data_IF_375666856156
#
_entry.id   IF_375666856156
#
_cell.length_a   1.000
_cell.length_b   1.000
_cell.length_c   1.000
_cell.angle_alpha   90.00
_cell.angle_beta   90.00
_cell.angle_gamma   90.00
#
_symmetry.space_group_name_H-M   'P 1'
#
loop_
_entity.id
_entity.type
_entity.pdbx_description
1 polymer ?
#
# COMPACT_ATOMS: atom_id res chain seq x y z
N UNK A 1 -14.82 5.16 2.93
CA UNK A 1 -16.37 4.45 3.26
C UNK A 1 -16.36 2.82 3.13
N UNK A 2 -17.10 2.42 4.21
CA UNK A 2 -17.28 1.20 4.52
C UNK A 2 -18.04 -0.05 4.05
N UNK A 3 -17.55 -1.25 3.53
CA UNK A 3 -18.60 -1.98 2.67
C UNK A 3 -18.42 -3.25 3.60
N UNK A 4 -19.82 -3.82 3.94
CA UNK A 4 -20.20 -5.20 3.84
C UNK A 4 -19.81 -6.23 2.79
N UNK A 5 -18.76 -6.29 1.96
CA UNK A 5 -18.66 -6.76 0.67
C UNK A 5 -17.33 -6.62 0.12
N UNK A 6 -16.48 -7.70 0.12
CA UNK A 6 -15.14 -7.54 -0.62
C UNK A 6 -15.51 -6.47 -1.73
N UNK A 7 -14.33 -5.24 -1.70
CA UNK A 7 -14.20 -5.18 -2.83
C UNK A 7 -13.22 -5.94 -3.69
N UNK A 8 -13.77 -6.02 -5.14
CA UNK A 8 -12.74 -6.35 -5.98
C UNK A 8 -12.40 -5.36 -7.37
N UNK A 9 -11.66 -5.68 -8.09
CA UNK A 9 -10.84 -4.57 -9.31
C UNK A 9 -12.48 -4.30 -9.85
N UNK A 10 -13.29 -4.77 -10.25
CA UNK A 10 -14.77 -5.17 -10.82
C UNK A 10 -15.58 -3.90 -10.19
N UNK A 11 -15.89 -3.67 -9.05
CA UNK A 11 -17.13 -2.87 -7.80
C UNK A 11 -15.98 -2.04 -7.31
N UNK A 12 -14.57 -1.75 -7.46
CA UNK A 12 -14.06 -0.62 -6.54
C UNK A 12 -15.22 0.95 -6.87
N UNK A 13 -15.37 1.76 -5.77
CA UNK A 13 -16.32 2.69 -5.39
C UNK A 13 -15.65 4.16 -6.05
N UNK A 14 -16.16 4.77 -7.24
CA UNK A 14 -16.17 5.73 -7.21
C UNK A 14 -15.77 6.69 -6.44
N UNK A 15 -14.64 8.06 -6.07
CA UNK A 15 -14.72 9.09 -5.19
C UNK A 15 -15.90 9.80 -4.77
N UNK A 16 -16.33 10.21 -3.39
CA UNK A 16 -17.56 10.55 -3.79
C UNK A 16 -16.99 12.50 -2.99
N UNK A 17 -17.63 13.21 -3.89
CA UNK A 17 -17.47 15.09 -3.32
C UNK A 17 -15.93 15.18 -3.94
N UNK A 18 -15.70 16.46 -2.73
CA UNK A 18 -14.06 16.93 -2.81
C UNK A 18 -12.72 16.26 -2.55
N UNK A 19 -13.07 14.66 -2.60
CA UNK A 19 -12.00 13.93 -2.36
C UNK A 19 -11.84 13.61 -4.09
N UNK A 20 -10.16 14.20 -4.06
CA UNK A 20 -9.28 14.21 -4.63
C UNK A 20 -9.79 14.41 -6.32
N UNK A 21 -10.73 14.60 -6.72
CA UNK A 21 -11.53 14.81 -7.80
C UNK A 21 -11.99 16.23 -8.10
N UNK A 22 -11.76 17.38 -7.02
CA UNK A 22 -12.33 18.90 -7.21
C UNK A 22 -11.12 19.51 -6.25
N UNK A 23 -10.08 19.25 -6.32
CA UNK A 23 -8.80 20.77 -6.13
C UNK A 23 -7.94 20.73 -6.99
N UNK A 24 -7.54 22.14 -6.88
CA UNK A 24 -6.45 22.56 -8.08
C UNK A 24 -5.27 21.68 -7.59
N UNK A 25 -3.82 21.92 -8.37
CA UNK A 25 -3.10 20.51 -8.84
C UNK A 25 -1.83 21.01 -7.86
N UNK A 26 -2.35 21.62 -5.98
CA UNK A 26 -1.35 21.70 -5.48
C UNK A 26 -1.34 20.85 -4.44
N UNK A 27 -2.11 20.01 -4.20
CA UNK A 27 -2.62 18.68 -3.64
C UNK A 27 -2.18 16.93 -4.38
N UNK A 28 -1.20 16.82 -3.59
CA UNK A 28 -1.18 15.13 -3.77
C UNK A 28 -2.66 14.48 -2.81
N UNK A 29 -2.60 13.60 -3.89
CA UNK A 29 -3.65 12.56 -3.43
C UNK A 29 -2.97 10.89 -2.97
N UNK A 30 -4.07 10.34 -2.05
CA UNK A 30 -4.13 8.76 -1.49
C UNK A 30 -5.38 8.13 -2.06
N UNK A 31 -5.30 7.14 -2.53
CA UNK A 31 -6.46 6.08 -2.86
C UNK A 31 -6.10 4.73 -1.72
N UNK A 32 -6.88 4.53 -0.89
CA UNK A 32 -6.37 3.57 -0.66
C UNK A 32 -7.79 2.68 -0.30
N UNK A 33 -7.49 0.89 -0.68
CA UNK A 33 -8.65 -0.18 -0.34
C UNK A 33 -7.93 -1.03 0.90
N UNK A 34 -8.86 -1.11 1.68
CA UNK A 34 -8.53 -2.19 2.94
C UNK A 34 -9.07 -3.14 3.11
N UNK A 35 -8.52 -4.30 2.85
CA UNK A 35 -9.36 -5.60 3.03
C UNK A 35 -9.24 -6.41 4.21
N UNK A 36 -10.45 -6.87 4.99
CA UNK A 36 -10.43 -7.23 6.46
C UNK A 36 -10.85 -9.16 6.15
N UNK A 37 -10.61 -9.57 7.39
CA UNK A 37 -10.46 -10.82 7.53
C UNK A 37 -12.22 -11.38 7.29
N UNK A 38 -12.82 -10.67 8.18
CA UNK A 38 -14.13 -11.10 8.15
C UNK A 38 -14.73 -10.91 6.72
N UNK A 39 -14.51 -10.60 5.72
CA UNK A 39 -14.96 -10.59 4.19
C UNK A 39 -15.19 -8.53 4.20
N UNK A 40 -15.06 -8.30 5.13
CA UNK A 40 -15.21 -6.99 4.65
C UNK A 40 -14.10 -5.74 3.88
N UNK A 41 -14.67 -4.77 3.57
CA UNK A 41 -13.64 -4.02 2.88
C UNK A 41 -13.67 -2.25 3.25
N UNK A 42 -12.75 -1.68 2.61
CA UNK A 42 -13.08 0.06 3.27
C UNK A 42 -12.37 0.72 2.10
N UNK A 43 -12.89 1.62 1.53
CA UNK A 43 -11.88 2.52 0.58
C UNK A 43 -12.08 3.92 0.94
N UNK A 44 -10.61 4.35 1.43
CA UNK A 44 -10.29 6.15 1.76
C UNK A 44 -9.77 6.51 0.74
N UNK A 45 -10.10 8.23 0.18
CA UNK A 45 -9.83 8.88 -0.67
C UNK A 45 -9.41 10.04 0.60
N UNK A 46 -8.06 10.26 0.20
CA UNK A 46 -7.08 11.92 1.09
C UNK A 46 -6.50 12.39 0.63
N UNK A 47 -7.01 13.85 0.35
CA UNK A 47 -6.14 14.89 -0.54
C UNK A 47 -4.82 15.07 1.00
N UNK A 48 -3.61 15.25 0.61
CA UNK A 48 -2.75 15.85 1.28
C UNK A 48 -1.90 16.79 0.19
N UNK A 49 -1.28 18.05 0.76
CA UNK A 49 -0.38 18.90 0.12
C UNK A 49 0.98 18.70 -0.03
N UNK A 50 1.36 17.51 0.95
CA UNK A 50 2.56 17.32 1.46
C UNK A 50 3.00 15.72 1.27
N UNK A 51 2.50 14.93 0.24
CA UNK A 51 2.54 13.97 -1.07
C UNK A 51 3.95 13.89 -1.48
N UNK A 52 4.99 13.53 -0.96
CA UNK A 52 5.78 13.66 -1.62
C UNK A 52 6.57 12.93 -3.03
N UNK A 53 5.87 12.02 -3.38
CA UNK A 53 6.09 11.01 -4.25
C UNK A 53 5.15 10.56 -4.67
N UNK A 54 4.96 9.68 -5.96
CA UNK A 54 4.46 8.78 -7.21
C UNK A 54 4.28 7.64 -6.69
N UNK A 55 3.64 7.07 -5.80
CA UNK A 55 4.13 5.76 -5.21
C UNK A 55 2.82 4.72 -4.97
N UNK A 56 3.15 3.24 -5.00
CA UNK A 56 2.11 2.25 -4.85
C UNK A 56 2.50 1.64 -3.42
N UNK A 57 1.96 2.04 -2.10
CA UNK A 57 1.90 1.39 -1.01
C UNK A 57 1.30 0.32 -0.77
N UNK A 58 1.75 -0.47 -0.45
CA UNK A 58 1.18 -2.11 -0.02
C UNK A 58 1.47 -2.50 1.47
N UNK A 59 0.70 -3.20 1.96
CA UNK A 59 0.66 -3.68 3.44
C UNK A 59 0.03 -4.88 3.70
N UNK A 60 0.43 -5.79 4.38
CA UNK A 60 0.25 -7.19 4.91
C UNK A 60 0.19 -7.08 6.46
N UNK A 61 -0.76 -6.96 7.60
CA UNK A 61 -0.55 -7.05 9.22
C UNK A 61 -1.39 -8.27 9.53
N UNK A 62 -0.72 -8.64 10.29
CA UNK A 62 -1.37 -9.84 11.11
C UNK A 62 -1.24 -9.69 12.81
N UNK A 63 -1.99 -9.71 13.33
CA UNK A 63 -2.30 -9.13 15.05
C UNK A 63 -2.95 -10.48 15.76
N UNK A 64 -2.53 -10.61 16.93
CA UNK A 64 -2.92 -11.60 17.80
C UNK A 64 -3.59 -11.08 19.07
N UNK A 65 -4.65 -10.87 19.21
CA UNK A 65 -5.51 -10.46 20.66
C UNK A 65 -4.99 -11.41 21.95
N UNK A 66 -4.02 -10.81 22.87
CA UNK A 66 -3.44 -11.99 23.36
C UNK A 66 -4.75 -12.88 24.40
N UNK A 67 -5.96 -11.88 24.72
CA UNK A 67 -6.91 -12.48 25.64
C UNK A 67 -7.71 -13.55 25.21
N UNK A 68 -8.23 -13.28 23.61
CA UNK A 68 -9.15 -14.16 22.82
C UNK A 68 -8.48 -15.62 22.24
N UNK A 69 -7.01 -14.73 22.31
CA UNK A 69 -6.30 -15.68 20.77
C UNK A 69 -6.66 -15.20 19.44
N UNK A 70 -7.23 -14.26 19.07
CA UNK A 70 -7.79 -14.14 18.23
C UNK A 70 -7.27 -13.83 17.16
N UNK A 71 -6.94 -13.60 15.76
CA UNK A 71 -5.70 -13.31 14.58
C UNK A 71 -7.21 -12.28 13.92
N UNK A 72 -6.47 -11.41 13.78
CA UNK A 72 -6.83 -10.29 12.99
C UNK A 72 -5.96 -10.11 11.63
N UNK A 73 -6.17 -10.26 10.57
CA UNK A 73 -5.40 -9.80 9.08
C UNK A 73 -6.16 -9.51 8.70
N UNK A 74 -5.41 -8.04 8.06
CA UNK A 74 -5.77 -6.66 6.91
C UNK A 74 -4.46 -6.95 6.31
N UNK A 75 -5.08 -6.43 5.10
CA UNK A 75 -3.99 -6.19 3.60
C UNK A 75 -4.68 -4.64 3.01
N UNK A 76 -3.98 -3.71 2.80
CA UNK A 76 -4.49 -2.73 2.08
C UNK A 76 -3.60 -2.02 1.00
N UNK A 77 -3.90 -1.48 0.01
CA UNK A 77 -3.05 -0.82 -1.14
C UNK A 77 -3.61 0.41 -0.95
N UNK A 78 -2.27 1.52 -1.14
CA UNK A 78 -2.37 2.86 -1.22
C UNK A 78 -2.33 3.32 -2.53
N UNK A 79 -2.63 4.11 -3.45
CA UNK A 79 -2.21 4.37 -4.52
C UNK A 79 -1.92 5.93 -4.42
N UNK A 80 -0.82 6.49 -4.00
CA UNK A 80 -0.14 7.85 -3.82
C UNK A 80 0.35 8.75 -5.24
N UNK A 81 -0.08 9.27 -5.17
CA UNK A 81 0.19 10.41 -6.10
C UNK A 81 0.34 11.62 -6.58
N UNK A 82 1.02 12.47 -6.85
CA UNK A 82 1.18 14.23 -7.36
C UNK A 82 0.20 14.28 -8.24
N UNK A 83 -0.60 15.70 -8.44
CA UNK A 83 -1.09 15.72 -9.43
C UNK A 83 -0.38 16.51 -10.44
N UNK A 84 -0.14 16.16 -11.40
CA UNK A 84 0.89 16.93 -12.47
C UNK A 84 0.45 17.71 -13.61
N UNK A 85 0.34 19.02 -13.86
CA UNK A 85 -0.59 19.60 -14.73
C UNK A 85 -1.92 19.51 -15.08
N UNK A 86 -2.55 19.82 -13.69
CA UNK A 86 -4.30 19.54 -13.81
C UNK A 86 -4.80 18.52 -14.00
N UNK A 87 -4.28 17.04 -14.19
CA UNK A 87 -4.66 15.57 -14.44
C UNK A 87 -4.69 14.83 -13.18
N UNK A 88 -5.75 14.86 -12.84
CA UNK A 88 -6.03 13.68 -11.70
C UNK A 88 -5.34 12.34 -12.05
N UNK A 89 -4.47 12.51 -10.85
CA UNK A 89 -3.88 11.07 -11.11
C UNK A 89 -4.20 9.79 -10.40
N UNK A 90 -4.84 9.95 -9.41
CA UNK A 90 -5.76 8.69 -8.31
C UNK A 90 -7.25 8.48 -8.99
N UNK A 91 -7.10 8.27 -10.06
CA UNK A 91 -8.76 7.89 -10.84
C UNK A 91 -8.90 6.34 -10.22
N UNK A 92 -10.19 5.90 -10.19
CA UNK A 92 -10.53 4.46 -10.05
C UNK A 92 -9.61 3.52 -10.88
N UNK A 93 -9.04 3.70 -12.05
CA UNK A 93 -8.36 3.27 -13.42
C UNK A 93 -7.56 3.00 -13.06
N UNK A 94 -6.52 4.28 -12.25
CA UNK A 94 -5.16 4.34 -11.86
C UNK A 94 -5.02 3.18 -10.21
N UNK A 95 -6.12 2.97 -9.68
CA UNK A 95 -6.41 2.28 -8.48
C UNK A 95 -6.09 1.04 -8.86
N UNK A 96 -7.17 0.80 -10.13
CA UNK A 96 -7.50 -0.58 -10.94
C UNK A 96 -6.24 -1.31 -11.17
N UNK A 97 -5.78 -0.49 -11.57
CA UNK A 97 -3.79 -0.36 -12.20
C UNK A 97 -3.34 -1.08 -11.17
N UNK A 98 -3.18 -0.55 -10.26
CA UNK A 98 -2.12 -0.84 -9.02
C UNK A 98 -2.61 -1.94 -8.29
N UNK A 99 -3.67 -2.42 -8.44
CA UNK A 99 -4.30 -3.59 -7.46
C UNK A 99 -3.70 -4.56 -8.69
N UNK A 100 -4.25 -4.58 -10.18
CA UNK A 100 -4.10 -5.73 -11.23
C UNK A 100 -2.31 -5.92 -11.31
N UNK A 101 -1.52 -5.10 -10.75
CA UNK A 101 0.00 -4.85 -11.05
C UNK A 101 0.52 -5.75 -9.74
N UNK A 102 -0.19 -5.56 -8.77
CA UNK A 102 0.20 -5.84 -7.27
C UNK A 102 -0.10 -7.51 -6.90
N UNK A 103 1.19 -8.38 -6.75
CA UNK A 103 0.93 -9.89 -6.17
C UNK A 103 1.34 -9.82 -5.27
N UNK A 104 0.61 -10.43 -4.23
CA UNK A 104 0.12 -10.58 -2.57
C UNK A 104 0.50 -11.78 -2.49
N UNK A 105 1.16 -12.20 -1.26
CA UNK A 105 1.40 -13.65 -0.70
C UNK A 105 -0.11 -14.11 -0.25
N UNK A 106 -0.02 -15.07 -0.43
CA UNK A 106 -1.15 -16.10 -0.28
C UNK A 106 -1.54 -16.31 1.54
N UNK A 107 -2.77 -16.86 1.33
CA UNK A 107 -3.09 -17.09 2.99
C UNK A 107 -2.05 -17.80 3.90
N UNK A 108 -1.78 -18.88 3.10
CA UNK A 108 -1.10 -19.87 3.42
C UNK A 108 0.25 -19.56 3.93
N UNK A 109 1.01 -18.60 2.99
CA UNK A 109 2.42 -17.83 3.29
C UNK A 109 2.12 -16.92 4.74
N UNK A 110 0.92 -16.15 5.00
CA UNK A 110 0.67 -15.88 5.89
C UNK A 110 0.54 -16.77 7.05
N UNK A 111 -0.25 -17.59 7.30
CA UNK A 111 -0.65 -18.53 8.48
C UNK A 111 0.41 -19.41 8.90
N UNK A 112 1.50 -19.55 8.18
CA UNK A 112 2.71 -20.00 8.52
C UNK A 112 3.80 -19.36 8.96
N UNK A 113 3.06 -17.93 9.72
CA UNK A 113 3.95 -17.07 10.92
C UNK A 113 3.17 -17.00 11.75
N UNK A 114 2.33 -17.29 12.46
CA UNK A 114 1.00 -18.03 13.04
C UNK A 114 2.23 -18.24 14.24
N UNK A 115 3.13 -18.94 14.09
CA UNK A 115 3.95 -19.83 15.42
C UNK A 115 4.84 -18.22 15.87
N UNK A 116 5.63 -17.46 15.18
CA UNK A 116 5.84 -16.37 15.15
C UNK A 116 5.38 -15.57 16.74
N UNK A 117 3.83 -15.13 16.89
CA UNK A 117 3.23 -14.29 17.15
C UNK A 117 2.43 -14.75 18.26
N UNK A 118 3.07 -16.06 19.02
CA UNK A 118 1.78 -16.77 19.74
C UNK A 118 1.86 -15.98 21.45
N UNK A 119 0.24 -16.24 22.11
CA UNK A 119 -0.21 -15.31 23.06
C UNK A 119 0.89 -15.60 23.86
N UNK A 120 1.37 -14.45 24.90
CA UNK A 120 2.68 -14.82 26.26
C UNK A 120 2.07 -13.84 26.88
N UNK A 121 2.67 -14.17 28.23
CA UNK A 121 1.87 -13.52 29.45
C UNK A 121 3.25 -13.09 29.84
N UNK A 122 4.36 -12.59 29.72
CA UNK A 122 5.52 -12.15 30.39
C UNK A 122 6.20 -11.64 29.50
N UNK A 123 6.72 -10.07 28.97
CA UNK A 123 7.60 -9.38 28.66
C UNK A 123 8.72 -8.40 29.67
N UNK A 124 9.84 -8.15 29.40
CA UNK A 124 10.91 -7.06 30.78
C UNK A 124 11.21 -6.70 30.15
N UNK A 125 11.42 -5.40 30.39
CA UNK A 125 12.13 -4.38 29.33
C UNK A 125 13.76 -4.03 29.01
N UNK A 126 14.01 -3.85 30.05
CA UNK A 126 15.65 -4.08 29.64
C UNK A 126 15.99 -4.64 28.67
N UNK A 127 15.42 -5.22 27.75
CA UNK A 127 15.92 -6.10 26.05
C UNK A 127 15.48 -5.89 24.95
N UNK A 128 14.79 -4.62 25.93
CA UNK A 128 14.85 -3.63 24.05
C UNK A 128 16.31 -3.51 23.09
N UNK A 129 17.24 -3.11 24.10
CA UNK A 129 18.35 -2.50 24.05
C UNK A 129 18.93 -3.23 22.73
N UNK A 130 18.95 -4.65 22.47
CA UNK A 130 20.06 -5.28 21.80
C UNK A 130 19.42 -5.34 20.02
N UNK A 131 18.53 -4.62 19.51
CA UNK A 131 17.95 -4.64 17.94
C UNK A 131 18.68 -3.29 17.49
N UNK A 132 18.89 -2.09 18.54
CA UNK A 132 19.54 -0.87 17.81
C UNK A 132 20.85 -0.48 16.78
N UNK A 133 20.57 -0.64 15.74
CA UNK A 133 21.81 -0.01 14.77
C UNK A 133 21.40 1.04 14.02
N UNK A 134 20.46 2.17 14.22
CA UNK A 134 20.27 3.53 13.93
C UNK A 134 20.28 4.13 14.62
N UNK A 135 20.73 5.51 14.60
CA UNK A 135 20.50 6.53 15.57
C UNK A 135 18.86 7.03 15.59
N UNK A 136 18.20 7.14 14.96
CA UNK A 136 16.92 7.59 15.32
C UNK A 136 15.63 7.38 15.42
N UNK A 137 15.99 6.33 16.22
CA UNK A 137 14.62 5.51 16.50
C UNK A 137 14.03 6.45 17.30
N UNK A 138 12.70 6.34 17.88
CA UNK A 138 11.81 7.35 19.02
C UNK A 138 11.95 6.65 19.97
N UNK A 139 12.98 7.33 21.12
CA UNK A 139 13.27 6.81 22.44
C UNK A 139 13.01 7.23 23.41
N UNK A 140 11.39 6.36 23.28
CA UNK A 140 10.84 6.04 24.79
C UNK A 140 11.77 5.12 25.69
N UNK A 141 11.32 5.17 26.71
CA UNK A 141 12.55 4.60 28.08
C UNK A 141 12.55 2.71 27.95
N UNK A 142 12.94 2.44 26.83
CA UNK A 142 13.14 0.88 27.15
C UNK A 142 13.20 0.18 27.99
N UNK A 143 13.91 0.68 28.44
CA UNK A 143 14.38 -0.25 30.41
C UNK A 143 12.95 -0.13 30.93
N UNK A 144 11.88 0.36 30.94
CA UNK A 144 10.30 -0.02 31.71
C UNK A 144 9.54 -0.20 30.40
N UNK A 145 9.94 -0.80 29.11
CA UNK A 145 8.92 -1.33 28.47
C UNK A 145 8.55 -2.92 28.25
N UNK A 146 7.07 -2.60 28.25
CA UNK A 146 6.33 -3.59 28.56
C UNK A 146 5.90 -4.74 27.38
N UNK A 147 6.33 -3.85 25.81
CA UNK A 147 6.87 -4.74 24.74
C UNK A 147 7.74 -4.06 24.34
N UNK A 148 8.12 -5.05 23.19
CA UNK A 148 9.26 -4.45 22.68
C UNK A 148 8.71 -4.67 20.91
N UNK A 149 9.13 -3.69 20.46
CA UNK A 149 8.83 -3.42 18.73
C UNK A 149 9.73 -3.66 17.99
N UNK A 150 10.38 -4.28 17.02
CA UNK A 150 11.59 -4.14 16.23
C UNK A 150 10.85 -3.97 14.79
N UNK A 151 11.67 -3.38 14.49
CA UNK A 151 11.65 -2.53 13.18
C UNK A 151 12.71 -2.53 12.46
N UNK A 152 12.79 -3.11 10.88
CA UNK A 152 13.85 -2.97 10.07
C UNK A 152 12.80 -2.29 8.85
N UNK A 153 13.84 -1.73 8.44
CA UNK A 153 13.91 -0.77 6.92
C UNK A 153 14.86 -0.99 6.20
N UNK A 154 14.21 -1.95 4.72
CA UNK A 154 14.96 -2.33 4.23
C UNK A 154 14.73 -1.29 2.71
N UNK A 155 15.63 0.06 2.59
CA UNK A 155 15.82 1.16 1.68
C UNK A 155 17.17 0.60 0.94
N UNK A 156 17.82 1.81 1.05
CA UNK A 156 19.15 1.89 0.25
C UNK A 156 20.04 1.51 1.35
N UNK A 157 19.74 1.62 2.48
CA UNK A 157 20.48 1.02 4.03
C UNK A 157 19.53 -0.07 4.42
N UNK A 158 19.83 -1.11 5.14
CA UNK A 158 19.07 -1.67 6.05
C UNK A 158 19.29 -0.94 7.36
N UNK A 159 18.38 -0.28 7.87
CA UNK A 159 18.26 0.01 9.15
C UNK A 159 17.51 -0.55 10.14
N UNK A 160 17.71 -0.99 11.42
CA UNK A 160 17.37 -1.96 12.24
C UNK A 160 17.26 -1.16 13.54
N UNK A 161 15.99 -1.19 14.10
CA UNK A 161 15.74 -0.48 15.58
C UNK A 161 14.58 -0.97 16.80
N UNK A 162 14.42 -1.01 17.77
CA UNK A 162 13.57 -0.80 18.94
C UNK A 162 13.02 0.03 19.31
N UNK A 163 11.60 0.15 19.39
CA UNK A 163 11.31 1.14 19.83
C UNK A 163 10.15 0.34 21.27
N UNK A 164 9.58 1.28 21.74
CA UNK A 164 8.43 1.38 23.43
C UNK A 164 7.54 1.82 22.66
N UNK A 165 6.28 1.00 22.04
CA UNK A 165 4.97 1.64 21.67
C UNK A 165 4.17 2.04 23.24
N UNK A 166 4.07 3.29 22.78
CA UNK A 166 2.84 4.24 23.78
C UNK A 166 1.39 3.44 23.86
N UNK A 167 1.20 2.88 25.18
CA UNK A 167 -0.06 2.60 25.42
C UNK A 167 -0.17 0.92 25.56
N UNK A 168 -1.04 0.51 25.93
CA UNK A 168 -1.22 -1.25 26.32
C UNK A 168 -1.15 -1.76 24.68
N UNK A 169 -0.51 -2.26 24.14
CA UNK A 169 -0.10 -3.04 22.77
C UNK A 169 -0.42 -4.73 23.78
N UNK A 170 -1.62 -4.78 23.61
CA UNK A 170 -1.68 -6.25 24.66
C UNK A 170 -2.30 -7.01 22.95
N UNK A 171 -0.94 -6.87 22.06
CA UNK A 171 -1.46 -7.70 20.66
C UNK A 171 0.26 -7.60 20.89
N UNK A 172 0.77 -9.04 20.11
CA UNK A 172 1.81 -9.76 19.16
C UNK A 172 1.02 -9.26 17.46
N UNK A 173 1.90 -8.74 16.57
CA UNK A 173 1.60 -8.86 15.50
C UNK A 173 2.89 -8.49 14.43
N UNK A 174 2.98 -8.59 13.02
CA UNK A 174 3.78 -8.38 11.98
C UNK A 174 2.79 -7.75 11.10
N UNK A 175 3.65 -6.72 10.75
CA UNK A 175 3.56 -6.00 9.42
C UNK A 175 4.65 -5.95 8.39
N UNK A 176 4.40 -6.14 7.30
CA UNK A 176 5.07 -5.95 6.43
C UNK A 176 4.27 -4.96 4.94
N UNK A 177 5.09 -3.53 5.18
CA UNK A 177 4.86 -2.26 4.33
C UNK A 177 5.89 -2.40 3.05
N UNK A 178 5.50 -2.68 1.76
CA UNK A 178 6.13 -2.17 0.72
C UNK A 178 6.37 -1.09 -0.04
N UNK A 179 6.58 -0.20 -0.33
CA UNK A 179 6.67 1.39 -0.87
C UNK A 179 7.21 0.94 -2.76
N UNK A 180 6.46 0.85 -3.58
CA UNK A 180 7.38 0.86 -4.79
C UNK A 180 7.04 2.56 -5.88
N UNK A 181 8.48 3.27 -5.62
CA UNK A 181 8.44 4.23 -5.86
C UNK A 181 8.05 4.38 -7.70
N UNK A 182 7.15 4.80 -7.86
CA UNK A 182 6.81 5.19 -9.52
C UNK A 182 7.83 5.02 -10.44
N UNK A 183 8.22 6.77 -10.16
CA UNK A 183 8.74 7.67 -10.90
C UNK A 183 10.53 6.63 -11.21
N UNK A 184 11.00 6.49 -10.12
CA UNK A 184 12.62 5.74 -10.42
C UNK A 184 12.13 3.94 -10.63
N UNK A 185 11.17 3.46 -10.49
CA UNK A 185 10.78 1.77 -10.64
C UNK A 185 11.68 1.18 -9.45
N UNK A 186 12.08 2.16 -8.19
CA UNK A 186 12.46 1.04 -6.84
C UNK A 186 11.51 0.71 -6.28
N UNK A 187 11.77 -0.15 -5.19
CA UNK A 187 11.16 -0.52 -3.70
C UNK A 187 11.88 -0.32 -2.75
N UNK A 188 11.05 0.01 -1.35
CA UNK A 188 11.33 -0.41 -0.18
C UNK A 188 10.57 -1.46 0.30
N UNK A 189 11.30 -2.25 1.74
CA UNK A 189 10.41 -2.42 3.04
C UNK A 189 10.67 -1.77 3.93
N UNK A 190 9.38 -1.82 4.82
CA UNK A 190 9.51 -1.75 6.17
C UNK A 190 8.65 -3.34 6.50
N UNK A 191 9.27 -3.66 7.39
CA UNK A 191 9.25 -4.71 8.42
C UNK A 191 8.54 -4.32 9.84
N UNK A 192 7.67 -4.57 10.53
CA UNK A 192 7.42 -4.27 11.96
C UNK A 192 7.33 -5.58 12.36
N UNK A 193 7.88 -5.75 13.60
CA UNK A 193 7.50 -6.94 14.17
C UNK A 193 7.42 -7.13 16.21
N UNK A 194 6.07 -6.86 16.79
CA UNK A 194 5.99 -6.39 17.75
C UNK A 194 5.37 -7.77 18.17
N UNK A 195 6.24 -8.31 19.27
CA UNK A 195 6.12 -9.39 20.75
C UNK A 195 6.06 -9.36 21.81
N UNK A 196 5.31 -10.14 22.75
CA UNK A 196 5.66 -9.76 23.99
C UNK A 196 7.30 -11.07 24.42
N UNK A 197 7.55 -11.63 23.70
CA UNK A 197 8.58 -12.18 23.65
C UNK A 197 9.81 -11.99 23.14
N UNK A 198 11.09 -11.64 24.08
CA UNK A 198 12.34 -11.32 23.50
C UNK A 198 13.10 -12.53 22.33
N UNK A 199 13.95 -12.23 21.38
CA UNK A 199 14.71 -13.11 21.05
C UNK A 199 14.05 -14.38 20.11
N UNK A 200 12.87 -14.77 20.48
CA UNK A 200 12.33 -15.98 19.50
C UNK A 200 11.39 -15.47 18.96
N UNK A 201 10.74 -14.36 19.00
CA UNK A 201 10.06 -13.40 17.96
C UNK A 201 10.78 -12.49 17.75
N UNK A 202 10.95 -11.32 18.50
CA UNK A 202 11.56 -10.00 17.81
C UNK A 202 12.76 -10.26 17.56
N UNK A 203 13.68 -11.10 16.56
CA UNK A 203 14.85 -11.07 16.22
C UNK A 203 15.29 -10.93 14.80
N UNK A 204 15.85 -10.26 14.21
CA UNK A 204 16.27 -9.95 12.83
C UNK A 204 16.20 -11.35 11.97
N UNK A 205 16.42 -12.60 12.37
CA UNK A 205 16.31 -13.66 11.50
C UNK A 205 15.00 -13.98 11.31
N UNK A 206 14.04 -13.44 12.23
CA UNK A 206 12.28 -13.62 12.00
C UNK A 206 12.12 -12.64 11.08
N UNK A 207 12.43 -11.14 11.33
CA UNK A 207 11.92 -10.47 9.96
C UNK A 207 13.16 -10.57 8.69
N UNK A 208 14.17 -11.17 8.87
CA UNK A 208 14.44 -11.29 7.50
C UNK A 208 13.72 -12.62 6.97
N UNK A 209 12.94 -13.77 7.41
CA UNK A 209 12.34 -14.51 7.29
C UNK A 209 11.01 -14.19 6.67
N UNK A 210 10.05 -13.16 7.60
CA UNK A 210 9.03 -12.42 7.19
C UNK A 210 9.25 -11.82 5.93
N UNK A 211 10.53 -10.80 5.37
CA UNK A 211 10.93 -10.15 4.03
C UNK A 211 10.64 -11.19 3.04
N UNK A 212 11.42 -12.28 3.42
CA UNK A 212 11.97 -12.91 2.09
C UNK A 212 10.49 -14.37 1.93
N UNK A 213 9.40 -14.74 2.78
CA UNK A 213 8.37 -15.51 2.12
C UNK A 213 7.62 -14.39 2.31
N UNK A 214 7.17 -13.46 2.82
CA UNK A 214 5.44 -12.31 2.60
C UNK A 214 6.60 -11.62 1.58
N UNK A 215 7.14 -12.39 0.38
CA UNK A 215 7.09 -11.29 -0.85
C UNK A 215 6.36 -10.44 -1.39
N UNK A 216 5.97 -9.03 -1.38
CA UNK A 216 4.83 -8.24 -2.31
C UNK A 216 5.74 -8.04 -3.50
N UNK A 217 5.19 -8.31 -4.93
CA UNK A 217 5.46 -7.88 -6.35
C UNK A 217 4.99 -6.92 -6.58
N UNK A 218 5.23 -6.31 -7.34
CA UNK A 218 4.93 -4.89 -8.59
C UNK A 218 5.38 -4.77 -9.67
N UNK A 219 4.52 -5.13 -10.72
CA UNK A 219 4.50 -5.09 -11.98
C UNK A 219 4.60 -3.64 -12.54
N UNK A 220 6.09 -2.95 -12.47
CA UNK A 220 5.59 -1.79 -13.34
C UNK A 220 5.27 -1.45 -14.63
N UNK A 221 5.79 -2.52 -15.39
CA UNK A 221 5.17 -2.61 -16.89
C UNK A 221 3.98 -2.51 -17.15
N UNK A 222 3.21 -3.82 -16.45
CA UNK A 222 1.94 -4.46 -16.24
C UNK A 222 1.13 -2.71 -16.08
N UNK A 223 1.64 -1.94 -14.89
CA UNK A 223 1.20 -0.95 -14.61
C UNK A 223 1.01 0.57 -15.60
N UNK A 224 1.85 0.90 -16.39
CA UNK A 224 2.15 1.77 -17.68
C UNK A 224 1.71 1.43 -18.60
N UNK A 225 1.68 0.20 -19.06
CA UNK A 225 1.15 -0.46 -20.56
C UNK A 225 -0.60 -0.21 -20.58
N UNK A 226 -1.01 -0.20 -19.14
CA UNK A 226 -2.54 0.27 -18.86
C UNK A 226 -3.25 1.26 -19.09
N UNK A 227 -2.06 2.17 -18.40
CA UNK A 227 -2.11 3.58 -18.83
C UNK A 227 -2.14 4.47 -19.84
N UNK A 228 -1.32 3.35 -21.06
CA UNK A 228 -1.44 4.36 -22.26
C UNK A 228 -1.80 3.91 -23.32
N UNK A 229 -3.22 2.90 -22.92
CA UNK A 229 -4.08 2.54 -23.84
C UNK A 229 -5.42 3.62 -23.98
N UNK A 230 -4.81 4.16 -22.81
CA UNK A 230 -6.31 5.41 -22.52
C UNK A 230 -6.31 6.78 -23.27
N UNK A 231 -4.58 7.02 -23.66
CA UNK A 231 -4.41 7.86 -24.52
C UNK A 231 -4.19 7.88 -26.03
N UNK A 232 -4.78 6.85 -26.50
CA UNK A 232 -5.45 6.52 -27.75
C UNK A 232 -6.69 6.12 -28.22
N UNK A 233 -7.37 6.98 -28.08
CA UNK A 233 -9.01 7.22 -28.50
C UNK A 233 -8.12 7.72 -29.67
N UNK A 234 -8.36 7.31 -31.00
CA UNK A 234 -7.92 8.33 -32.82
C UNK A 234 -8.72 8.99 -32.67
N UNK A 235 -9.20 10.26 -32.60
CA UNK A 235 -9.95 11.18 -33.04
C UNK A 235 -10.12 10.78 -34.33
N UNK A 236 -11.30 9.98 -34.17
CA UNK A 236 -12.12 9.62 -35.77
C UNK A 236 -12.19 10.79 -36.49
N UNK A 237 -11.33 11.30 -36.83
CA UNK A 237 -11.26 12.22 -38.42
C UNK A 237 -12.58 11.72 -38.92
N UNK A 238 -13.77 12.49 -38.90
CA UNK A 238 -15.24 12.55 -39.24
C UNK A 238 -14.70 13.10 -41.01
N UNK A 239 -14.30 12.38 -41.50
CA UNK A 239 -13.89 12.83 -43.33
C UNK A 239 -15.41 13.03 -43.69
N UNK A 240 -16.01 14.38 -43.23
CA UNK A 240 -17.45 14.95 -43.70
C UNK A 240 -16.48 14.77 -45.76
N UNK A 241 -16.91 13.46 -46.55
CA UNK A 241 -16.74 13.79 -47.97
C UNK A 241 -18.55 14.63 -48.37
N UNK A 242 -18.47 16.21 -48.88
CA UNK A 242 -18.56 17.13 -48.85
C UNK A 242 -18.56 16.59 -50.52
N UNK A 243 -19.93 16.05 -51.46
CA UNK A 243 -19.88 16.01 -52.59
C UNK A 243 -20.41 17.68 -53.02
N UNK A 244 -19.49 18.26 -53.93
CA UNK A 244 -19.70 19.56 -54.43
C UNK A 244 -19.53 18.79 -55.97
N UNK A 245 -20.83 18.51 -56.16
CA UNK A 245 -21.10 18.35 -57.68
C UNK A 245 -21.60 19.51 -58.24
N UNK A 246 -21.05 20.50 -58.44
CA UNK A 246 -21.04 21.93 -59.44
C UNK A 246 -20.19 22.24 -60.76
N UNK A 247 -19.79 21.61 -61.73
CA UNK A 247 -19.67 22.94 -62.86
C UNK A 247 -20.38 21.51 -64.29
N UNK A 248 -21.41 22.34 -64.93
CA UNK A 248 -21.57 23.39 -65.91
C UNK A 248 -21.09 22.31 -67.13
N UNK A 249 -22.02 21.57 -67.93
CA UNK A 249 -22.17 22.50 -69.33
C UNK A 249 -21.33 22.80 -70.17
N UNK A 250 -21.41 21.90 -71.28
CA UNK A 250 -21.33 22.23 -72.53
C UNK A 250 -22.06 22.28 -73.62
N UNK A 251 -22.60 23.12 -74.61
CA UNK A 251 -23.46 23.32 -75.68
C UNK A 251 -22.86 22.44 -77.12
N UNK A 252 -23.95 21.91 -77.90
CA UNK A 252 -23.83 22.49 -79.18
C UNK A 252 -22.99 21.28 -80.00
N UNK A 253 -23.70 20.06 -80.78
CA UNK A 253 -24.18 20.71 -82.12
C UNK A 253 -25.26 19.28 -82.47
#
# INVERSE_FOLDING_TARGET
MFFNSIITVDNLPLPTGEECGIVPSEYGCSARVTWFDDGTSEVHYIADPNFPLDSVVTQTERKVTTWSGEYITNKYISFNCQASNNTPCNTVENLKHAILSTMWPTNEQIEKFDTLIVPTTDFYGSTCLQLLNKSNCPITNLLSCQQCMGIIEYSKTKGVCAMCPAGKALTNSYEHETIFFLRNKTQADKITLACRRRGACNSIENIDRIKNELVIKFDFEKFYRSTASITRSPMMILFLIVIIGFFHADCGQ
#
